data_IF_203903876637
#
_entry.id   IF_203903876637
#
_cell.length_a   1.000
_cell.length_b   1.000
_cell.length_c   1.000
_cell.angle_alpha   90.00
_cell.angle_beta   90.00
_cell.angle_gamma   90.00
#
_symmetry.space_group_name_H-M   'P 1'
#
loop_
_entity.id
_entity.type
_entity.pdbx_description
1 polymer ?
#
# COMPACT_ATOMS: atom_id res chain seq x y z
N UNK A 1 -21.40 -23.93 3.79
CA UNK A 1 -21.60 -23.97 5.38
C UNK A 1 -22.87 -23.87 5.93
N UNK A 2 -22.93 -24.63 6.93
CA UNK A 2 -24.24 -24.26 7.55
C UNK A 2 -24.82 -22.82 8.15
N UNK A 3 -25.98 -22.19 7.81
CA UNK A 3 -25.96 -20.62 7.92
C UNK A 3 -26.12 -20.92 9.70
N UNK A 4 -25.89 -20.00 10.34
CA UNK A 4 -26.08 -19.56 12.20
C UNK A 4 -27.49 -19.85 12.33
N UNK A 5 -27.78 -20.29 13.03
CA UNK A 5 -29.09 -20.28 13.40
C UNK A 5 -29.24 -19.47 14.98
N UNK A 6 -28.26 -19.08 15.77
CA UNK A 6 -28.23 -17.64 16.35
C UNK A 6 -26.83 -17.06 16.43
N UNK A 7 -26.44 -15.90 16.46
CA UNK A 7 -25.24 -14.84 16.83
C UNK A 7 -25.40 -14.55 18.24
N UNK A 8 -24.03 -14.76 18.83
CA UNK A 8 -23.78 -14.41 20.02
C UNK A 8 -23.70 -12.79 20.21
N UNK A 9 -24.41 -12.21 21.31
CA UNK A 9 -24.75 -10.69 21.37
C UNK A 9 -23.65 -10.75 21.58
N UNK A 10 -22.58 -11.27 22.26
CA UNK A 10 -20.95 -10.37 22.58
C UNK A 10 -20.37 -10.55 21.10
N UNK A 11 -20.65 -11.47 20.21
CA UNK A 11 -19.87 -11.75 19.13
C UNK A 11 -20.75 -10.31 17.71
N UNK A 12 -22.08 -9.92 17.91
CA UNK A 12 -22.18 -9.17 17.18
C UNK A 12 -21.62 -7.45 17.54
N UNK A 13 -22.00 -7.49 18.83
CA UNK A 13 -21.41 -5.92 19.67
C UNK A 13 -19.88 -5.74 18.97
N UNK A 14 -19.18 -7.14 19.31
CA UNK A 14 -17.63 -6.70 19.07
C UNK A 14 -17.58 -6.65 17.14
N UNK A 15 -18.40 -7.39 16.78
CA UNK A 15 -18.13 -7.14 15.06
C UNK A 15 -19.13 -5.58 14.73
N UNK A 16 -19.77 -5.84 15.11
CA UNK A 16 -20.37 -3.83 14.89
C UNK A 16 -19.42 -3.17 15.33
N UNK A 17 -18.65 -3.15 16.80
CA UNK A 17 -17.34 -2.29 17.27
C UNK A 17 -16.42 -2.24 15.72
N UNK A 18 -16.28 -3.41 15.57
CA UNK A 18 -14.74 -3.33 14.86
C UNK A 18 -15.43 -3.01 13.16
N UNK A 19 -16.33 -2.88 13.02
CA UNK A 19 -17.02 -2.74 11.35
C UNK A 19 -17.00 -0.88 11.58
N UNK A 20 -17.46 -0.36 13.13
CA UNK A 20 -17.81 0.98 12.76
C UNK A 20 -16.51 1.75 13.13
N UNK A 21 -15.25 1.12 13.65
CA UNK A 21 -13.82 1.62 13.28
C UNK A 21 -13.47 1.58 12.07
N UNK A 22 -13.90 0.42 11.03
CA UNK A 22 -13.10 0.31 9.43
C UNK A 22 -14.05 1.63 8.75
N UNK A 23 -15.13 1.86 9.27
CA UNK A 23 -16.03 3.11 8.70
C UNK A 23 -15.35 3.87 8.35
N UNK A 24 -14.53 4.14 9.68
CA UNK A 24 -14.29 5.77 9.78
C UNK A 24 -12.21 5.77 9.97
N UNK A 25 -12.15 4.27 9.34
CA UNK A 25 -9.99 4.48 9.88
C UNK A 25 -9.47 5.27 9.23
N UNK A 26 -10.22 5.69 7.62
CA UNK A 26 -9.14 6.72 6.73
C UNK A 26 -9.31 7.88 6.88
N UNK A 27 -10.59 8.68 7.49
CA UNK A 27 -10.58 10.08 7.75
C UNK A 27 -9.69 10.82 8.13
N UNK A 28 -8.37 10.02 9.45
CA UNK A 28 -7.38 10.84 9.54
C UNK A 28 -6.46 11.02 8.64
N UNK A 29 -6.04 10.30 7.85
CA UNK A 29 -5.50 10.40 6.94
C UNK A 29 -5.71 10.92 5.63
N UNK A 30 -6.91 11.33 5.89
CA UNK A 30 -7.70 12.26 3.90
C UNK A 30 -7.51 13.75 4.90
N UNK A 31 -7.67 13.40 6.20
CA UNK A 31 -7.37 15.02 6.96
C UNK A 31 -6.33 15.40 7.05
N UNK A 32 -5.27 14.61 7.65
CA UNK A 32 -3.66 14.83 7.43
C UNK A 32 -3.34 15.29 6.25
N UNK A 33 -4.07 14.84 5.23
CA UNK A 33 -3.35 14.79 3.45
C UNK A 33 -3.75 16.40 3.12
N UNK A 34 -5.06 16.55 3.40
CA UNK A 34 -5.35 17.96 3.22
C UNK A 34 -5.09 19.07 4.55
N UNK A 35 -4.91 18.92 5.45
CA UNK A 35 -3.92 19.60 6.30
C UNK A 35 -2.92 20.03 6.12
N UNK A 36 -1.55 18.56 5.17
CA UNK A 36 -0.28 18.87 4.89
C UNK A 36 -0.16 19.38 3.80
N UNK A 37 -1.10 19.11 2.59
CA UNK A 37 -0.93 19.25 1.41
C UNK A 37 -0.07 18.62 0.81
N UNK A 38 0.31 17.68 1.41
CA UNK A 38 1.35 16.18 0.92
C UNK A 38 0.93 15.29 1.33
N UNK A 39 1.32 14.30 0.44
CA UNK A 39 0.74 12.94 0.46
C UNK A 39 2.22 11.98 0.36
N UNK A 40 3.13 12.70 0.49
CA UNK A 40 4.74 12.09 0.74
C UNK A 40 4.82 11.15 1.54
N UNK A 41 4.74 9.44 1.38
CA UNK A 41 5.25 8.57 1.95
C UNK A 41 4.04 7.47 2.19
N UNK A 42 2.97 8.30 1.28
CA UNK A 42 1.56 7.20 1.50
C UNK A 42 1.91 6.32 -0.14
N UNK A 43 0.97 5.37 -0.13
CA UNK A 43 1.44 4.47 -1.67
C UNK A 43 0.15 4.83 -2.03
N UNK A 44 0.78 5.15 -3.65
CA UNK A 44 -0.67 5.55 -4.20
C UNK A 44 -1.47 4.24 -5.13
N UNK A 45 -0.62 3.09 -4.96
CA UNK A 45 -0.88 1.80 -5.43
C UNK A 45 -2.09 1.12 -4.61
N UNK A 46 -1.78 1.18 -3.26
CA UNK A 46 -2.01 0.73 -2.04
C UNK A 46 -3.95 1.16 -1.70
N UNK A 47 -3.90 2.49 -2.09
CA UNK A 47 -5.12 3.03 -1.81
C UNK A 47 -5.91 2.79 -3.15
N UNK A 48 -5.82 2.58 -4.18
CA UNK A 48 -6.03 1.99 -5.43
C UNK A 48 -6.83 0.39 -5.27
N UNK A 49 -5.52 -0.34 -4.64
CA UNK A 49 -6.03 -1.47 -4.95
C UNK A 49 -7.42 -1.89 -3.61
N UNK A 50 -7.14 -1.23 -2.06
CA UNK A 50 -8.00 -1.14 -1.37
C UNK A 50 -9.17 -0.83 -1.50
N UNK A 51 -9.13 0.32 -2.93
CA UNK A 51 -10.30 0.73 -2.66
C UNK A 51 -10.69 -0.28 -3.96
N UNK A 52 -10.48 -1.23 -4.86
CA UNK A 52 -11.15 -2.14 -5.95
C UNK A 52 -11.22 -3.52 -4.97
N UNK A 53 -10.94 -3.69 -4.02
CA UNK A 53 -11.44 -4.74 -2.98
C UNK A 53 -12.19 -4.42 -2.47
N UNK A 54 -13.04 -2.77 -2.62
CA UNK A 54 -14.27 -2.75 -1.89
C UNK A 54 -15.45 -3.37 -2.45
N UNK A 55 -16.01 -3.38 -4.02
CA UNK A 55 -16.43 -4.22 -4.99
C UNK A 55 -16.55 -5.28 -4.58
N UNK A 56 -15.68 -6.46 -4.96
CA UNK A 56 -16.14 -7.39 -4.24
C UNK A 56 -16.69 -8.31 -2.49
N UNK A 57 -16.03 -7.00 -1.89
CA UNK A 57 -16.37 -7.71 -0.35
C UNK A 57 -17.76 -6.84 -0.44
N UNK A 58 -18.26 -5.75 -1.13
CA UNK A 58 -19.71 -5.17 -0.63
C UNK A 58 -20.62 -6.04 -1.92
N UNK A 59 -20.67 -6.87 -2.81
CA UNK A 59 -21.10 -7.83 -3.49
C UNK A 59 -21.49 -9.09 -2.47
N UNK A 60 -20.03 -9.71 -1.87
CA UNK A 60 -20.10 -10.48 -0.77
C UNK A 60 -21.16 -10.45 0.05
N UNK A 61 -21.19 -8.99 1.26
CA UNK A 61 -21.56 -8.47 2.44
C UNK A 61 -22.69 -8.72 1.57
N UNK A 62 -23.79 -7.88 0.66
CA UNK A 62 -24.78 -7.30 0.54
C UNK A 62 -25.73 -9.20 -0.07
N UNK A 63 -25.06 -10.19 -0.95
CA UNK A 63 -25.45 -11.18 -1.52
C UNK A 63 -25.77 -12.29 0.02
N UNK A 64 -24.67 -12.39 1.04
CA UNK A 64 -25.10 -12.86 2.25
C UNK A 64 -25.88 -12.06 2.88
N UNK A 65 -26.44 -11.40 2.81
CA UNK A 65 -27.57 -10.51 3.62
C UNK A 65 -26.68 -10.40 5.01
N UNK A 66 -25.69 -9.76 5.33
CA UNK A 66 -25.23 -9.21 6.28
C UNK A 66 -25.56 -8.52 7.07
N UNK A 67 -25.48 -8.23 8.40
CA UNK A 67 -25.96 -7.02 8.77
C UNK A 67 -25.64 -5.63 8.34
N UNK A 68 -26.69 -4.20 7.95
CA UNK A 68 -26.42 -3.33 7.79
C UNK A 68 -24.98 -2.64 8.15
N UNK A 69 -24.46 -2.78 9.31
CA UNK A 69 -22.93 -2.02 9.29
C UNK A 69 -22.11 -2.95 8.35
N UNK A 70 -22.07 -4.17 8.37
CA UNK A 70 -21.07 -4.96 7.97
C UNK A 70 -21.30 -4.84 6.21
N UNK A 71 -22.73 -4.71 5.34
CA UNK A 71 -22.40 -3.96 4.31
C UNK A 71 -22.55 -2.36 3.88
N UNK A 72 -22.36 -1.73 4.61
CA UNK A 72 -21.80 -0.05 4.40
C UNK A 72 -20.69 -0.27 4.94
N UNK A 73 -19.50 -0.74 5.51
CA UNK A 73 -18.21 -0.81 5.54
C UNK A 73 -17.55 -0.86 4.21
N UNK A 74 -17.63 -1.84 3.71
CA UNK A 74 -16.84 -2.00 2.44
C UNK A 74 -17.20 -0.86 1.41
N UNK A 75 -18.49 -0.03 1.30
CA UNK A 75 -18.90 1.44 0.72
C UNK A 75 -17.95 2.26 1.40
N UNK A 76 -17.73 2.59 2.64
CA UNK A 76 -17.25 3.78 2.88
C UNK A 76 -15.55 3.37 2.81
N UNK A 77 -14.96 1.78 2.86
CA UNK A 77 -13.50 1.76 2.63
C UNK A 77 -13.51 1.99 1.02
N UNK A 78 -14.19 1.87 0.48
CA UNK A 78 -13.48 1.93 -1.06
C UNK A 78 -13.85 3.35 -1.26
N UNK A 79 -14.57 4.28 -0.89
CA UNK A 79 -14.80 5.57 -1.12
C UNK A 79 -13.79 6.44 -0.69
N UNK A 80 -13.29 6.51 0.91
CA UNK A 80 -12.48 6.59 1.63
C UNK A 80 -11.23 6.26 1.07
N UNK A 81 -11.10 5.12 0.73
CA UNK A 81 -9.46 4.62 -0.47
C UNK A 81 -9.52 5.77 -1.57
N UNK A 82 -10.59 5.52 -2.12
CA UNK A 82 -10.19 6.41 -3.57
C UNK A 82 -10.08 7.83 -3.82
N UNK A 83 -10.97 8.60 -2.22
CA UNK A 83 -10.61 10.08 -2.01
C UNK A 83 -8.84 10.28 -1.77
N UNK A 84 -8.34 8.87 -0.96
CA UNK A 84 -6.87 9.47 -0.77
C UNK A 84 -6.15 9.09 -1.59
N UNK A 85 -6.67 8.52 -2.66
CA UNK A 85 -6.10 8.01 -4.04
C UNK A 85 -6.10 9.22 -4.87
N UNK A 86 -6.86 10.15 -4.37
CA UNK A 86 -7.36 10.95 -5.01
C UNK A 86 -6.57 12.27 -5.12
N UNK A 87 -5.98 12.91 -3.57
CA UNK A 87 -5.10 13.51 -2.89
C UNK A 87 -3.77 12.89 -3.19
N UNK A 88 -3.52 11.67 -3.93
CA UNK A 88 -2.02 11.34 -4.07
C UNK A 88 -1.81 11.74 -5.36
N UNK A 89 -3.18 11.55 -6.12
CA UNK A 89 -2.35 12.44 -7.75
C UNK A 89 -2.47 13.87 -7.72
N UNK A 90 -3.27 14.53 -6.75
CA UNK A 90 -3.60 16.29 -6.72
C UNK A 90 -2.24 16.61 -6.09
N UNK A 91 -1.63 15.91 -4.53
CA UNK A 91 -0.64 16.34 -4.06
C UNK A 91 1.11 16.08 -4.78
N UNK A 92 1.09 14.87 -5.02
CA UNK A 92 2.23 14.25 -5.19
C UNK A 92 2.19 14.54 -6.96
N UNK A 93 1.42 14.15 -7.63
CA UNK A 93 1.47 13.94 -8.90
C UNK A 93 1.12 15.23 -9.73
N UNK A 94 0.74 16.16 -8.95
CA UNK A 94 0.57 18.02 -9.53
C UNK A 94 -0.72 17.72 -10.59
N UNK A 95 -1.80 16.76 -10.67
CA UNK A 95 -2.80 16.83 -11.65
C UNK A 95 -3.65 17.79 -11.14
N UNK A 96 -4.12 18.25 -12.13
CA UNK A 96 -5.49 19.43 -11.92
C UNK A 96 -6.81 18.72 -11.12
N UNK A 97 -7.00 19.83 -10.19
CA UNK A 97 -8.14 19.10 -9.45
C UNK A 97 -9.42 18.76 -10.16
N UNK A 98 -10.21 18.87 -11.31
CA UNK A 98 -10.94 18.84 -12.13
C UNK A 98 -10.56 17.20 -12.95
N UNK A 99 -9.25 17.00 -13.07
CA UNK A 99 -9.30 15.69 -13.89
C UNK A 99 -8.90 14.59 -12.80
N UNK A 100 -8.55 14.86 -11.53
CA UNK A 100 -9.21 13.73 -10.51
C UNK A 100 -10.31 13.47 -9.93
N UNK A 101 -10.74 14.42 -9.92
CA UNK A 101 -12.23 14.64 -9.35
C UNK A 101 -13.23 13.54 -10.71
N UNK A 102 -13.16 14.00 -12.03
CA UNK A 102 -13.76 13.35 -12.97
C UNK A 102 -13.33 12.03 -12.81
N UNK A 103 -11.82 11.26 -12.98
CA UNK A 103 -11.38 10.36 -12.58
C UNK A 103 -12.00 9.11 -11.30
N UNK A 104 -11.88 10.44 -10.33
CA UNK A 104 -12.52 9.42 -9.30
C UNK A 104 -13.92 9.16 -9.54
N UNK A 105 -14.78 10.27 -10.00
CA UNK A 105 -16.47 9.91 -10.13
C UNK A 105 -16.51 8.50 -11.52
N UNK A 106 -15.60 9.25 -12.03
CA UNK A 106 -15.76 7.76 -13.05
C UNK A 106 -15.44 6.69 -12.48
N UNK A 107 -14.54 6.59 -11.85
CA UNK A 107 -13.70 4.94 -11.41
C UNK A 107 -14.99 4.48 -9.99
N UNK A 108 -15.89 5.23 -9.68
CA UNK A 108 -16.68 5.42 -8.41
C UNK A 108 -18.13 4.74 -9.68
N UNK A 109 -18.45 4.96 -10.06
CA UNK A 109 -19.52 4.34 -11.09
C UNK A 109 -19.50 3.19 -12.05
N UNK A 110 -17.83 2.80 -12.05
CA UNK A 110 -17.73 1.88 -12.54
C UNK A 110 -17.65 0.67 -11.16
N UNK A 111 -17.08 1.17 -10.30
CA UNK A 111 -16.83 0.00 -9.18
C UNK A 111 -18.53 0.14 -8.47
N UNK A 112 -19.44 1.06 -8.56
CA UNK A 112 -20.90 0.71 -8.63
C UNK A 112 -21.50 -0.34 -9.29
N UNK A 113 -21.56 -0.10 -10.73
CA UNK A 113 -22.08 -0.40 -11.73
C UNK A 113 -21.59 -1.93 -11.30
N UNK A 114 -20.24 -2.16 -11.79
CA UNK A 114 -19.45 -3.83 -11.21
C UNK A 114 -20.29 -4.55 -10.05
N UNK A 115 -20.24 -3.64 -8.74
CA UNK A 115 -20.72 -4.54 -7.86
C UNK A 115 -22.33 -4.75 -8.34
N UNK A 116 -23.20 -4.04 -8.81
CA UNK A 116 -24.33 -3.95 -8.90
C UNK A 116 -24.37 -5.16 -10.07
N UNK A 117 -23.88 -5.69 -11.31
CA UNK A 117 -23.71 -6.65 -12.06
C UNK A 117 -22.95 -7.49 -11.09
N UNK A 118 -22.25 -8.06 -10.18
CA UNK A 118 -21.49 -8.90 -8.98
C UNK A 118 -22.90 -9.52 -8.23
N UNK A 119 -23.27 -8.63 -7.58
CA UNK A 119 -24.08 -8.99 -6.82
C UNK A 119 -25.87 -9.88 -7.56
N UNK A 120 -26.03 -9.10 -8.47
CA UNK A 120 -27.10 -9.68 -9.40
C UNK A 120 -26.62 -11.23 -10.08
N UNK A 121 -25.66 -11.42 -10.01
CA UNK A 121 -24.93 -12.92 -10.79
C UNK A 121 -24.87 -13.80 -9.79
N UNK A 122 -24.76 -13.28 -8.50
CA UNK A 122 -23.98 -13.88 -7.73
C UNK A 122 -25.28 -13.98 -6.46
N UNK A 123 -26.03 -13.15 -6.83
CA UNK A 123 -27.98 -13.67 -6.23
C UNK A 123 -28.25 -14.86 -7.22
N UNK A 124 -28.31 -14.50 -8.85
CA UNK A 124 -28.76 -15.80 -9.58
C UNK A 124 -28.31 -16.96 -9.11
N UNK A 125 -26.76 -17.37 -9.27
CA UNK A 125 -25.94 -18.26 -9.01
C UNK A 125 -26.59 -19.38 -7.18
N UNK A 126 -26.42 -18.00 -6.36
CA UNK A 126 -26.67 -18.54 -5.02
C UNK A 126 -28.25 -19.17 -4.51
N UNK A 127 -28.91 -18.18 -5.32
CA UNK A 127 -30.76 -18.71 -4.82
C UNK A 127 -31.53 -19.89 -5.80
N UNK A 128 -30.85 -19.19 -7.26
CA UNK A 128 -31.86 -20.01 -8.29
C UNK A 128 -30.71 -21.90 -8.58
N UNK A 129 -29.33 -21.54 -8.26
CA UNK A 129 -28.98 -22.36 -8.61
C UNK A 129 -27.98 -23.48 -7.44
N UNK A 130 -28.68 -22.88 -6.12
CA UNK A 130 -27.79 -23.67 -4.97
C UNK A 130 -26.43 -23.31 -4.97
N UNK A 131 -25.36 -22.63 -5.89
CA UNK A 131 -24.10 -22.90 -5.97
C UNK A 131 -23.96 -21.78 -4.89
N UNK A 132 -23.14 -22.46 -3.96
CA UNK A 132 -22.31 -21.50 -2.92
C UNK A 132 -20.41 -20.94 -3.21
N UNK A 133 -20.02 -21.63 -4.00
CA UNK A 133 -18.53 -21.59 -4.62
C UNK A 133 -18.09 -20.19 -5.42
N UNK A 134 -19.20 -19.65 -6.60
CA UNK A 134 -18.78 -18.34 -7.16
C UNK A 134 -18.83 -17.13 -5.84
N UNK A 135 -19.57 -17.61 -4.75
CA UNK A 135 -19.43 -16.39 -3.62
C UNK A 135 -18.27 -16.56 -2.59
N UNK A 136 -17.67 -17.46 -2.61
CA UNK A 136 -16.87 -18.17 -1.98
C UNK A 136 -15.25 -17.73 -2.56
N UNK A 137 -15.36 -17.33 -3.74
CA UNK A 137 -14.71 -17.25 -5.21
C UNK A 137 -14.81 -15.91 -4.85
N UNK A 138 -15.48 -15.04 -5.25
CA UNK A 138 -15.54 -13.38 -4.55
C UNK A 138 -14.67 -12.95 -3.59
N UNK A 139 -15.11 -13.53 -2.24
CA UNK A 139 -14.67 -13.25 -1.11
C UNK A 139 -12.91 -13.22 -1.05
N UNK A 140 -12.59 -14.38 -1.48
CA UNK A 140 -11.22 -14.92 -1.77
C UNK A 140 -10.33 -13.04 -3.05
N UNK A 141 -11.18 -13.47 -4.15
CA UNK A 141 -10.77 -12.47 -4.75
C UNK A 141 -10.16 -10.82 -4.25
N UNK A 142 -11.61 -10.32 -3.58
CA UNK A 142 -11.49 -9.42 -2.66
C UNK A 142 -10.35 -9.45 -1.51
N UNK A 143 -10.13 -10.53 -0.93
CA UNK A 143 -8.97 -11.03 0.05
C UNK A 143 -7.83 -10.98 -0.55
N UNK A 144 -7.38 -11.50 -1.99
CA UNK A 144 -6.29 -11.42 -2.60
C UNK A 144 -6.11 -9.65 -2.65
N UNK A 145 -6.58 -8.79 -2.98
CA UNK A 145 -7.08 -7.55 -3.75
C UNK A 145 -6.39 -6.45 -2.35
N UNK A 146 -6.93 -7.25 -1.15
CA UNK A 146 -6.83 -6.25 -0.14
C UNK A 146 -5.19 -6.63 0.78
N UNK A 147 -4.94 -7.58 0.84
CA UNK A 147 -3.24 -8.30 0.87
C UNK A 147 -2.42 -7.47 -0.29
N UNK A 148 -2.89 -7.73 -1.56
CA UNK A 148 -1.87 -6.90 -2.15
C UNK A 148 -1.69 -5.73 -2.38
N UNK A 149 -2.87 -4.65 -1.69
CA UNK A 149 -2.23 -3.40 -1.02
C UNK A 149 -1.40 -2.80 -0.33
N UNK A 150 -1.21 -3.79 1.06
CA UNK A 150 -0.03 -4.25 1.71
C UNK A 150 1.40 -4.30 1.14
N UNK A 151 1.65 -4.51 -0.48
CA UNK A 151 2.98 -5.41 -0.88
C UNK A 151 3.93 -4.02 -0.70
N UNK A 152 3.24 -2.73 -1.13
CA UNK A 152 4.25 -1.61 -1.47
C UNK A 152 5.14 -1.69 0.31
N UNK A 153 4.17 -1.43 1.15
CA UNK A 153 4.68 -1.26 2.59
C UNK A 153 5.98 -1.56 2.79
N UNK A 154 6.28 -3.27 2.89
CA UNK A 154 7.85 -3.01 3.39
C UNK A 154 8.80 -2.50 2.85
N UNK A 155 8.59 -2.43 1.42
CA UNK A 155 9.76 -2.09 0.40
C UNK A 155 9.90 -0.16 1.10
N UNK A 156 8.91 0.77 1.44
CA UNK A 156 8.78 2.08 1.70
C UNK A 156 9.79 1.60 3.43
N UNK A 157 8.90 0.83 4.19
CA UNK A 157 9.94 0.74 5.05
C UNK A 157 10.97 0.15 5.44
N UNK A 158 11.73 -0.34 4.21
CA UNK A 158 12.62 -0.78 4.62
C UNK A 158 13.62 0.37 4.00
N UNK A 159 13.51 0.55 2.57
CA UNK A 159 14.04 2.26 2.45
C UNK A 159 14.01 3.58 3.45
N UNK A 160 12.98 3.56 4.72
CA UNK A 160 13.07 4.98 5.20
C UNK A 160 13.70 3.87 6.65
N UNK A 161 14.54 2.79 6.72
CA UNK A 161 14.79 2.51 7.70
C UNK A 161 13.68 1.65 9.07
N UNK A 162 12.41 1.46 8.80
CA UNK A 162 11.81 1.34 9.79
C UNK A 162 10.69 2.60 10.07
N UNK A 163 11.18 3.76 9.55
CA UNK A 163 10.37 5.27 9.87
C UNK A 163 8.99 4.96 8.76
N UNK A 164 7.84 4.91 9.02
CA UNK A 164 6.80 4.82 9.01
C UNK A 164 6.26 6.16 8.21
N UNK A 165 6.26 6.93 6.96
CA UNK A 165 6.11 8.24 6.64
C UNK A 165 4.98 7.99 5.87
N UNK A 166 4.19 9.25 5.65
CA UNK A 166 3.09 9.72 5.61
C UNK A 166 1.61 8.91 6.00
N UNK A 167 1.90 7.91 6.28
CA UNK A 167 0.93 6.78 6.97
C UNK A 167 0.48 7.47 8.42
N UNK A 168 -0.67 8.25 8.65
CA UNK A 168 -1.44 8.77 10.25
C UNK A 168 -1.55 7.56 11.06
N UNK A 169 -0.90 7.66 12.29
CA UNK A 169 -0.78 6.97 13.02
C UNK A 169 -2.24 6.38 14.06
N UNK A 170 -3.09 7.95 14.29
CA UNK A 170 -4.86 7.90 14.24
C UNK A 170 -5.26 6.72 13.71
N UNK A 171 -5.27 7.08 12.13
CA UNK A 171 -5.84 6.24 11.00
C UNK A 171 -5.08 4.54 11.28
N UNK A 172 -3.68 4.48 10.95
CA UNK A 172 -3.72 2.77 11.54
C UNK A 172 -3.66 1.97 12.94
N UNK A 173 -3.83 3.29 13.83
CA UNK A 173 -4.44 2.63 15.32
C UNK A 173 -6.47 2.36 14.86
N UNK A 174 -6.80 3.35 14.14
CA UNK A 174 -8.27 2.87 14.36
C UNK A 174 -8.46 1.17 13.45
N UNK A 175 -7.37 1.57 12.38
CA UNK A 175 -7.47 0.10 11.39
C UNK A 175 -7.40 -1.01 12.62
N UNK A 176 -6.26 -0.92 13.36
CA UNK A 176 -5.98 -2.29 14.25
C UNK A 176 -6.98 -2.59 15.02
N UNK A 177 -7.55 -1.48 15.60
CA UNK A 177 -8.99 -1.49 16.79
C UNK A 177 -10.01 -2.20 15.64
N UNK A 178 -10.34 -2.19 14.27
CA UNK A 178 -11.06 -2.60 13.75
C UNK A 178 -10.70 -3.98 13.26
N UNK A 179 -9.56 -4.09 13.05
CA UNK A 179 -9.38 -6.06 12.68
C UNK A 179 -9.55 -6.53 14.07
N UNK A 180 -8.46 -5.64 15.54
CA UNK A 180 -8.77 -6.59 16.41
C UNK A 180 -10.30 -6.87 16.97
N UNK A 181 -11.32 -5.94 17.18
CA UNK A 181 -12.76 -6.06 17.31
C UNK A 181 -13.60 -7.01 16.52
N UNK A 182 -13.40 -7.17 15.24
CA UNK A 182 -13.44 -7.93 14.51
C UNK A 182 -13.01 -9.54 14.09
N UNK A 183 -11.83 -9.88 14.83
CA UNK A 183 -11.18 -10.92 15.13
C UNK A 183 -12.13 -11.79 16.52
N UNK A 184 -12.05 -10.80 17.58
CA UNK A 184 -12.48 -11.01 18.78
C UNK A 184 -13.95 -11.22 18.76
N UNK A 185 -14.66 -11.05 17.29
CA UNK A 185 -16.48 -11.09 16.88
C UNK A 185 -16.17 -12.70 16.50
N UNK A 186 -15.35 -12.98 15.51
CA UNK A 186 -15.27 -14.40 15.14
C UNK A 186 -14.88 -15.58 16.43
N UNK A 187 -14.07 -14.94 17.32
CA UNK A 187 -13.87 -16.22 18.06
C UNK A 187 -15.14 -16.25 19.35
N UNK A 188 -16.24 -14.92 19.82
CA UNK A 188 -16.88 -14.87 20.13
C UNK A 188 -18.27 -15.57 19.49
N UNK A 189 -18.20 -16.28 17.90
CA UNK A 189 -18.89 -16.95 17.68
C UNK A 189 -18.57 -18.33 17.78
N UNK A 190 -20.26 -19.27 17.45
CA UNK A 190 -20.38 -20.66 18.10
C UNK A 190 -19.16 -21.33 16.53
N UNK A 191 -19.37 -20.73 15.48
CA UNK A 191 -18.90 -21.53 14.03
C UNK A 191 -17.72 -20.48 13.64
N UNK A 192 -16.55 -20.96 13.34
CA UNK A 192 -15.46 -20.00 12.40
C UNK A 192 -15.12 -19.99 11.69
N UNK A 193 -15.40 -18.76 10.66
CA UNK A 193 -14.85 -18.44 9.65
C UNK A 193 -13.60 -18.33 9.44
N UNK A 194 -12.86 -19.37 8.84
CA UNK A 194 -11.68 -19.49 8.38
C UNK A 194 -10.84 -18.20 7.27
N UNK A 195 -12.00 -17.96 6.61
CA UNK A 195 -11.83 -16.98 5.20
C UNK A 195 -10.83 -15.60 5.89
N UNK A 196 -12.36 -15.17 6.44
CA UNK A 196 -12.88 -13.91 7.53
C UNK A 196 -11.76 -13.75 8.66
N UNK A 197 -11.61 -15.02 9.67
CA UNK A 197 -10.57 -14.92 10.30
C UNK A 197 -9.22 -14.87 9.84
N UNK A 198 -8.44 -15.49 8.94
CA UNK A 198 -7.67 -15.19 8.47
C UNK A 198 -7.08 -13.80 7.89
N UNK A 199 -8.13 -13.30 7.28
CA UNK A 199 -8.67 -11.62 7.23
C UNK A 199 -7.76 -10.71 8.17
N UNK A 200 -8.55 -10.96 9.01
CA UNK A 200 -8.43 -10.49 10.44
C UNK A 200 -7.07 -10.46 11.14
N UNK A 201 -7.12 -11.52 11.15
CA UNK A 201 -5.39 -11.60 11.78
C UNK A 201 -4.03 -10.89 11.24
N UNK A 202 -4.54 -11.21 9.36
CA UNK A 202 -3.02 -10.84 8.73
C UNK A 202 -3.15 -9.56 8.65
N UNK A 203 -4.23 -8.74 9.00
CA UNK A 203 -4.58 -7.19 8.67
C UNK A 203 -3.96 -6.71 10.03
N UNK A 204 -4.37 -7.81 11.44
CA UNK A 204 -3.99 -7.26 12.56
C UNK A 204 -2.42 -7.48 12.79
N UNK A 205 -1.81 -8.39 12.34
CA UNK A 205 -0.60 -8.67 12.16
C UNK A 205 0.48 -7.97 11.30
N UNK A 206 0.20 -7.26 10.35
CA UNK A 206 0.56 -6.31 9.43
C UNK A 206 0.84 -5.34 9.88
N UNK A 207 -0.54 -4.28 10.80
CA UNK A 207 -0.75 -3.32 11.27
C UNK A 207 0.17 -3.36 12.16
N UNK A 208 0.38 -4.11 13.20
CA UNK A 208 1.37 -4.38 14.51
C UNK A 208 2.24 -4.12 14.25
N UNK A 209 2.88 -5.01 12.86
CA UNK A 209 4.17 -4.85 12.16
C UNK A 209 4.56 -3.22 12.05
N UNK A 210 4.03 -2.40 11.30
CA UNK A 210 4.09 -1.26 11.32
C UNK A 210 4.15 -0.50 12.34
N UNK A 211 3.68 -0.33 13.41
CA UNK A 211 3.87 0.19 14.81
C UNK A 211 4.92 -0.47 15.52
N UNK A 212 5.38 -1.96 15.36
CA UNK A 212 6.59 -1.85 15.84
C UNK A 212 8.09 -1.20 15.30
N UNK A 213 8.03 -1.53 13.77
CA UNK A 213 8.54 -0.93 13.24
C UNK A 213 9.08 0.28 13.53
N UNK A 214 7.92 1.19 13.56
CA UNK A 214 8.34 2.82 13.75
C UNK A 214 8.94 2.82 15.43
N UNK A 215 7.73 2.21 16.11
CA UNK A 215 8.29 2.24 17.88
C UNK A 215 9.94 2.27 18.05
N UNK A 216 10.55 0.44 16.93
CA UNK A 216 11.83 0.10 16.91
C UNK A 216 12.43 1.52 16.05
N UNK A 217 12.50 2.18 15.62
CA UNK A 217 12.77 3.37 14.77
C UNK A 217 12.33 4.47 16.08
N UNK A 218 11.78 5.21 16.65
CA UNK A 218 11.82 5.68 17.39
C UNK A 218 13.32 5.52 18.09
N UNK A 219 13.27 4.28 18.91
CA UNK A 219 13.96 3.77 20.26
C UNK A 219 15.45 4.43 19.35
N UNK A 220 15.50 3.74 18.12
CA UNK A 220 17.07 4.16 17.88
C UNK A 220 17.26 5.28 17.39
N UNK A 221 16.44 6.17 16.63
CA UNK A 221 16.63 7.36 16.18
C UNK A 221 16.77 8.43 17.41
N UNK A 222 16.44 7.90 18.73
CA UNK A 222 15.89 9.23 20.29
C UNK A 222 17.25 10.14 20.34
N UNK A 223 18.62 9.50 20.11
CA UNK A 223 19.51 10.74 20.38
C UNK A 223 19.83 11.55 19.28
N UNK A 224 19.56 11.31 18.10
CA UNK A 224 19.76 12.22 17.01
C UNK A 224 18.75 12.62 16.65
N UNK A 225 17.40 12.45 16.94
CA UNK A 225 16.15 13.55 17.17
C UNK A 225 16.14 14.57 18.35
N UNK A 226 16.96 14.20 19.44
CA UNK A 226 17.34 15.26 20.31
C UNK A 226 18.05 16.23 19.71
N UNK A 227 19.44 15.67 18.75
CA UNK A 227 19.98 16.72 18.20
C UNK A 227 19.23 17.95 17.29
N UNK A 228 18.25 16.92 16.42
CA UNK A 228 17.65 17.94 15.57
C UNK A 228 16.51 18.71 16.20
N UNK A 229 16.03 18.38 17.56
CA UNK A 229 15.22 19.08 18.22
C UNK A 229 15.98 20.42 18.44
N UNK A 230 17.11 20.17 19.18
CA UNK A 230 18.25 21.50 19.60
C UNK A 230 18.58 22.13 18.36
N UNK A 231 18.72 21.32 17.18
CA UNK A 231 19.18 22.41 16.17
C UNK A 231 17.63 23.31 15.47
N UNK A 232 16.71 23.07 16.06
CA UNK A 232 15.80 23.98 15.39
C UNK A 232 15.14 22.63 13.91
N UNK A 233 15.95 21.91 13.33
CA UNK A 233 15.45 21.76 11.80
C UNK A 233 15.01 20.26 11.85
N UNK A 234 14.36 19.78 10.51
CA UNK A 234 13.57 18.75 10.74
C UNK A 234 14.77 17.70 10.64
N UNK A 235 13.84 16.34 10.68
CA UNK A 235 14.62 14.81 10.30
C UNK A 235 15.16 15.30 9.27
N UNK A 236 14.74 15.18 8.50
CA UNK A 236 15.40 15.03 6.87
C UNK A 236 16.00 15.89 6.85
N UNK A 237 16.14 17.31 6.95
CA UNK A 237 17.27 18.63 6.99
C UNK A 237 18.51 18.39 8.11
N UNK A 238 18.35 17.65 8.81
CA UNK A 238 19.38 17.59 9.80
C UNK A 238 20.57 16.53 9.19
N UNK A 239 22.19 17.23 8.77
CA UNK A 239 22.80 16.61 7.95
C UNK A 239 23.71 15.24 8.55
N UNK A 240 23.37 15.15 9.97
CA UNK A 240 23.92 13.63 10.55
C UNK A 240 22.88 13.19 10.22
N UNK A 241 21.25 13.63 10.28
CA UNK A 241 20.00 12.31 10.34
C UNK A 241 19.71 11.91 8.58
N UNK A 242 20.67 13.08 7.71
CA UNK A 242 20.64 12.53 6.43
C UNK A 242 21.42 11.54 6.21
N UNK A 243 23.00 11.55 6.81
CA UNK A 243 23.60 11.02 6.57
C UNK A 243 23.76 9.48 7.52
N UNK A 244 23.06 9.37 8.59
CA UNK A 244 22.37 8.04 9.31
C UNK A 244 21.10 7.53 7.87
N UNK A 245 20.36 8.10 7.62
CA UNK A 245 19.71 7.46 6.18
C UNK A 245 20.27 6.65 5.46
N UNK A 246 21.20 7.97 4.42
CA UNK A 246 21.78 7.50 3.60
C UNK A 246 22.78 6.36 3.76
N UNK A 247 23.48 6.12 5.23
CA UNK A 247 24.46 4.98 5.95
C UNK A 247 23.66 3.54 5.27
N UNK A 248 23.12 3.19 4.36
CA UNK A 248 21.97 1.57 4.27
C UNK A 248 22.56 0.52 5.08
N UNK A 249 21.49 -0.48 5.05
CA UNK A 249 21.83 -1.01 5.99
C UNK A 249 22.75 -1.79 5.15
N UNK A 250 23.97 -2.17 6.28
CA UNK A 250 25.01 -2.96 5.38
C UNK A 250 24.58 -4.36 5.38
N UNK A 251 23.56 -5.15 4.31
CA UNK A 251 24.03 -6.46 4.74
C UNK A 251 25.19 -7.12 4.69
N UNK A 252 25.12 -8.34 5.91
CA UNK A 252 26.43 -9.06 5.86
C UNK A 252 26.62 -10.14 5.01
N UNK A 253 26.30 -9.53 3.74
CA UNK A 253 26.45 -10.51 2.75
C UNK A 253 28.26 -9.66 2.08
N UNK A 254 29.88 -10.27 2.60
CA UNK A 254 30.82 -9.75 2.38
C UNK A 254 30.62 -10.51 0.58
N UNK A 255 30.25 -9.84 -0.23
CA UNK A 255 30.59 -10.46 -1.63
C UNK A 255 32.35 -10.61 -1.59
N UNK A 256 32.53 -11.46 -1.88
CA UNK A 256 34.17 -11.36 -1.89
C UNK A 256 34.25 -11.05 -3.33
N UNK A 257 34.84 -9.45 -3.35
CA UNK A 257 35.22 -8.97 -4.48
C UNK A 257 36.30 -9.84 -4.79
N UNK A 258 36.44 -10.60 -6.07
CA UNK A 258 37.49 -11.02 -6.84
C UNK A 258 38.61 -10.30 -7.09
N UNK A 259 39.55 -10.23 -6.81
CA UNK A 259 40.95 -9.14 -6.75
C UNK A 259 40.53 -8.61 -8.22
N UNK A 260 41.59 -7.23 -7.90
CA UNK A 260 41.68 -6.89 -9.15
C UNK A 260 42.63 -7.73 -10.31
N UNK A 261 42.40 -8.29 -11.38
CA UNK A 261 43.90 -8.80 -12.64
C UNK A 261 44.27 -7.85 -13.21
N UNK A 262 45.80 -7.48 -12.70
CA UNK A 262 46.50 -6.66 -13.06
C UNK A 262 46.67 -6.62 -14.68
N UNK A 263 46.49 -5.12 -15.05
CA UNK A 263 47.02 -5.21 -16.62
C UNK A 263 48.37 -4.97 -16.60
N UNK A 264 49.07 -6.38 -16.80
CA UNK A 264 50.42 -6.53 -17.64
C UNK A 264 50.72 -7.88 -17.82
N UNK A 265 50.31 -8.46 -18.77
CA UNK A 265 50.30 -9.54 -19.55
C UNK A 265 49.49 -9.41 -21.27
N UNK A 266 50.23 -8.64 -21.97
CA UNK A 266 49.82 -8.75 -23.29
C UNK A 266 51.13 -7.75 -24.30
N UNK A 267 52.34 -8.16 -24.34
CA UNK A 267 52.86 -7.46 -24.82
C UNK A 267 53.82 -8.96 -26.04
N UNK A 268 53.55 -9.05 -26.92
CA UNK A 268 54.11 -9.91 -28.16
C UNK A 268 52.88 -9.56 -29.36
N UNK A 269 53.31 -9.81 -30.26
CA UNK A 269 53.92 -9.60 -30.96
C UNK A 269 53.38 -8.39 -32.43
N UNK A 270 54.68 -8.03 -33.18
CA UNK A 270 54.53 -7.88 -34.79
C UNK A 270 54.52 -6.49 -35.18
N UNK A 271 55.78 -5.89 -36.00
CA UNK A 271 56.03 -5.61 -36.79
C UNK A 271 56.02 -4.58 -37.87
N UNK A 272 56.57 -3.37 -38.27
CA UNK A 272 56.28 -2.12 -38.23
C UNK A 272 56.79 -2.27 -40.07
N UNK A 273 56.04 -1.73 -40.26
CA UNK A 273 56.78 -0.77 -42.19
C UNK A 273 55.81 0.48 -42.50
N UNK A 274 57.13 1.09 -42.78
CA UNK A 274 56.33 2.56 -43.53
C UNK A 274 55.97 1.92 -45.27
N UNK A 275 55.80 3.55 -45.46
CA UNK A 275 56.95 4.03 -46.90
C UNK A 275 55.86 5.58 -46.27
N UNK A 276 56.88 6.76 -46.27
CA UNK A 276 57.07 7.63 -46.81
C UNK A 276 55.86 8.80 -47.76
N UNK A 277 56.16 10.07 -47.92
CA UNK A 277 56.05 10.91 -48.50
C UNK A 277 54.87 11.75 -49.71
N UNK A 278 54.42 12.55 -49.16
CA UNK A 278 54.26 13.69 -50.17
C UNK A 278 53.41 14.84 -50.05
N UNK A 279 53.81 16.05 -50.40
CA UNK A 279 53.17 17.05 -50.24
C UNK A 279 52.31 18.03 -51.07
N UNK A 280 51.12 18.53 -50.82
CA UNK A 280 50.77 19.61 -51.06
C UNK A 280 49.45 20.02 -52.79
N UNK A 281 48.81 20.99 -52.45
CA UNK A 281 47.87 21.33 -51.90
C UNK A 281 46.72 21.99 -53.26
N UNK A 282 45.44 22.49 -52.95
CA UNK A 282 45.04 23.81 -53.78
C UNK A 282 43.12 22.82 -54.02
N UNK A 283 42.31 23.29 -54.44
CA UNK A 283 41.65 24.54 -54.37
C UNK A 283 40.01 25.00 -53.51
N UNK A 284 40.13 26.29 -52.96
CA UNK A 284 39.31 26.91 -53.24
C UNK A 284 38.14 27.74 -54.01
N UNK A 285 37.29 27.67 -54.69
CA UNK A 285 36.38 28.42 -55.44
C UNK A 285 35.05 28.71 -54.78
N UNK A 286 35.55 30.16 -54.00
CA UNK A 286 34.24 31.39 -54.37
C UNK A 286 32.70 31.06 -54.98
N UNK A 287 31.71 31.72 -54.11
CA UNK A 287 30.43 32.81 -54.40
C UNK A 287 29.65 32.97 -54.93
N UNK A 288 28.35 32.05 -54.81
CA UNK A 288 27.46 33.80 -54.95
C UNK A 288 26.27 33.40 -53.62
#
# INVERSE_FOLDING_TARGET
MAPQTSIPPAANVLGTIGTVFWCIQLLPQIYRSYRTKSTEGVPPAMMFLWSASGVPFGAYAIVQNFNIPIQIQPQCFCLFCLVNWGQCMYYSSKWKARNVFMICTAILVLDGGLQGLLVWLLRMAYYEKNLEWPLTFIGAVAFVLLISGYIPIPSELIKRRGRVVGIDFLFLLIDWFGAFFSLMSLVAQNTFDPLFGTLYALCAFMEMSMFLSHGIWLLRTRRLRKKCKDAGLGFDSHPEALEWQNNGFKFPWKRTASAPRDPQSESADVVVSEPSEKIAPIATEDCV
#
